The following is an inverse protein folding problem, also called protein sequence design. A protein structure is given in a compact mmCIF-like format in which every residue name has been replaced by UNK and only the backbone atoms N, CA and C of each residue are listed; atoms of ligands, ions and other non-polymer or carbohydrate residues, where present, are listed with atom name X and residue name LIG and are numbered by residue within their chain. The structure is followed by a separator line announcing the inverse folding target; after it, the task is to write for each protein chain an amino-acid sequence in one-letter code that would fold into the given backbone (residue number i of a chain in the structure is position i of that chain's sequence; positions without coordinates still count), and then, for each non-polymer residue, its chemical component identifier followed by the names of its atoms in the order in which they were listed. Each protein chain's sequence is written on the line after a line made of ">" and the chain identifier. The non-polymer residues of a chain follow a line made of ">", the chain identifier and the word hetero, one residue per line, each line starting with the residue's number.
data_IF_011683087951
#
_entry.id   IF_011683087951
#
_cell.length_a   1.000
_cell.length_b   1.000
_cell.length_c   1.000
_cell.angle_alpha   90.00
_cell.angle_beta   90.00
_cell.angle_gamma   90.00
#
_symmetry.space_group_name_H-M   'P 1'
#
loop_
_entity.id
_entity.type
_entity.pdbx_description
1 polymer ?
#
# COMPACT_ATOMS: atom_id res chain seq x y z
N UNK A 1 19.78 7.91 -3.26
CA UNK A 1 18.28 8.27 -3.48
C UNK A 1 17.55 8.27 -2.06
N UNK A 2 17.90 9.63 -1.48
CA UNK A 2 17.62 10.03 -0.33
C UNK A 2 16.27 10.99 -0.32
N UNK A 3 15.41 10.53 -1.19
CA UNK A 3 14.21 11.12 -1.43
C UNK A 3 12.97 10.96 -0.41
N UNK A 4 12.07 12.03 0.35
CA UNK A 4 11.45 11.85 1.66
C UNK A 4 10.71 10.40 1.67
N UNK A 5 10.19 10.07 0.59
CA UNK A 5 9.11 9.26 0.51
C UNK A 5 9.40 8.50 0.82
N UNK A 6 11.15 8.10 0.24
CA UNK A 6 11.55 6.36 0.44
C UNK A 6 11.94 6.04 1.97
N UNK A 7 12.36 7.16 2.27
CA UNK A 7 13.32 7.14 3.61
C UNK A 7 11.27 6.59 4.89
N UNK A 8 10.39 7.51 4.49
CA UNK A 8 9.39 7.13 4.77
C UNK A 8 8.80 5.54 4.54
N UNK A 9 8.74 5.25 3.69
CA UNK A 9 8.60 3.91 3.44
C UNK A 9 8.91 2.58 4.03
N UNK A 10 11.29 3.14 4.04
CA UNK A 10 11.78 1.98 5.30
C UNK A 10 11.16 2.82 6.94
N UNK A 11 10.87 3.68 7.24
CA UNK A 11 10.43 4.06 8.38
C UNK A 11 9.25 3.12 8.86
N UNK A 12 8.41 3.05 7.93
CA UNK A 12 6.86 2.37 8.34
C UNK A 12 7.08 1.17 8.14
N UNK A 13 8.11 0.24 7.60
CA UNK A 13 8.34 -1.24 7.22
C UNK A 13 9.21 -1.69 8.20
N UNK A 14 10.18 -0.57 9.18
CA UNK A 14 10.87 -0.85 10.07
C UNK A 14 10.40 -0.47 11.78
N UNK A 15 9.17 0.14 11.36
CA UNK A 15 8.27 0.77 13.02
C UNK A 15 8.39 -0.60 14.03
N UNK A 16 8.55 -0.55 14.88
CA UNK A 16 8.59 -1.72 16.18
C UNK A 16 7.26 -1.54 16.72
N UNK A 17 6.43 -0.71 16.36
CA UNK A 17 4.87 -0.96 17.74
C UNK A 17 3.88 -1.02 16.58
N UNK A 18 2.74 -1.22 16.91
CA UNK A 18 1.63 -1.34 16.13
C UNK A 18 1.19 0.13 15.29
N UNK A 19 0.78 -0.33 14.07
CA UNK A 19 0.71 0.48 13.50
C UNK A 19 -0.85 0.21 13.19
N UNK A 20 -2.23 1.38 12.71
CA UNK A 20 -3.03 1.68 12.55
C UNK A 20 -3.84 2.43 11.88
N UNK A 21 -4.38 2.12 10.81
CA UNK A 21 -5.05 2.77 9.59
C UNK A 21 -6.25 2.95 9.79
N UNK A 22 -7.38 4.23 9.50
CA UNK A 22 -8.09 4.02 9.50
C UNK A 22 -8.49 5.21 7.96
N UNK A 23 -8.99 4.36 7.13
CA UNK A 23 -9.37 4.77 5.55
C UNK A 23 -10.67 5.61 5.38
N UNK A 24 -10.38 6.52 4.86
CA UNK A 24 -11.47 7.23 4.03
C UNK A 24 -11.27 7.98 3.12
N UNK A 25 -12.18 7.62 1.62
CA UNK A 25 -11.97 8.08 0.35
C UNK A 25 -11.29 7.38 -0.12
N UNK A 26 -10.21 7.98 -1.05
CA UNK A 26 -9.69 7.15 -2.01
C UNK A 26 -7.99 7.25 -1.37
N UNK A 27 -7.79 6.02 -1.53
CA UNK A 27 -6.24 5.27 -1.25
C UNK A 27 -5.49 5.09 -2.51
N UNK A 28 -4.59 5.92 -3.10
CA UNK A 28 -3.86 6.05 -4.50
C UNK A 28 -2.52 5.31 -4.25
N UNK A 29 -2.31 4.43 -5.06
CA UNK A 29 -0.75 3.89 -4.90
C UNK A 29 0.15 3.96 -3.52
N UNK A 30 1.04 4.70 -3.15
CA UNK A 30 1.69 4.93 -1.76
C UNK A 30 0.28 4.73 -0.81
N UNK A 31 -0.64 5.59 -0.95
CA UNK A 31 -1.79 5.73 0.29
C UNK A 31 -2.45 4.20 0.23
N UNK A 32 -2.11 3.42 -0.66
CA UNK A 32 -3.09 1.73 -0.79
C UNK A 32 -1.48 1.13 -0.40
N UNK A 33 -0.24 1.09 -0.87
CA UNK A 33 0.70 0.18 -0.33
C UNK A 33 1.14 0.24 0.92
N UNK A 34 1.14 1.56 1.55
CA UNK A 34 1.71 1.41 3.32
C UNK A 34 0.57 0.57 4.00
N UNK A 35 -0.44 0.64 3.77
CA UNK A 35 -1.44 -0.54 3.95
C UNK A 35 -1.04 -2.29 4.67
N UNK A 36 -0.27 -1.93 3.84
CA UNK A 36 0.55 -3.89 4.00
C UNK A 36 1.54 -3.92 4.40
N UNK A 37 2.12 -2.60 5.21
CA UNK A 37 3.05 -2.21 6.52
C UNK A 37 2.12 -1.75 7.66
N UNK A 38 0.74 -1.64 7.66
CA UNK A 38 -0.31 -1.65 9.15
C UNK A 38 -0.37 -3.30 9.29
N UNK A 39 -0.46 -3.05 11.10
CA UNK A 39 -0.87 -3.73 11.58
C UNK A 39 -2.29 -4.37 11.58
N UNK A 40 -3.28 -3.12 11.86
CA UNK A 40 -4.57 -3.46 11.57
C UNK A 40 -5.29 -1.73 10.94
N UNK A 41 -6.01 -2.24 9.97
CA UNK A 41 -6.73 -1.64 9.21
C UNK A 41 -8.06 -1.33 8.95
N UNK A 42 -8.89 -0.41 9.18
CA UNK A 42 -9.96 -0.23 8.91
C UNK A 42 -10.39 0.64 8.20
N UNK A 43 -11.86 0.10 7.23
CA UNK A 43 -12.22 1.33 6.09
C UNK A 43 -13.51 1.71 6.31
N UNK A 44 -13.54 3.15 5.74
CA UNK A 44 -14.91 3.36 5.50
C UNK A 44 -15.77 2.95 4.56
N UNK A 45 -17.16 2.51 4.02
CA UNK A 45 -17.41 1.48 2.96
C UNK A 45 -17.86 2.74 1.94
N UNK A 46 -17.11 4.29 2.11
CA UNK A 46 -16.97 4.84 0.43
C UNK A 46 -15.60 4.72 0.29
N UNK A 47 -14.69 3.87 0.71
CA UNK A 47 -13.02 3.99 0.78
C UNK A 47 -12.88 3.07 -0.79
N UNK A 48 -12.13 3.60 -1.46
CA UNK A 48 -11.39 2.83 -2.66
C UNK A 48 -9.92 2.75 -2.41
N UNK A 49 -9.74 1.96 -2.76
CA UNK A 49 -8.14 1.42 -3.31
C UNK A 49 -7.67 1.45 -4.61
N UNK A 50 -6.49 1.85 -4.86
CA UNK A 50 -5.74 1.27 -6.11
C UNK A 50 -4.39 1.35 -6.82
N UNK A 51 -3.76 0.81 -7.24
CA UNK A 51 -2.20 0.47 -7.53
C UNK A 51 -1.96 0.74 -8.53
N UNK A 52 -2.56 2.53 -9.50
CA UNK A 52 -2.51 2.76 -10.81
C UNK A 52 -0.73 2.99 -11.38
N UNK A 53 0.28 1.64 -11.11
CA UNK A 53 1.91 2.24 -11.27
C UNK A 53 1.57 2.01 -12.72
N UNK A 54 1.33 0.73 -13.32
CA UNK A 54 1.55 0.91 -14.66
C UNK A 54 0.90 1.88 -15.59
N UNK A 55 -0.15 2.09 -15.45
CA UNK A 55 -1.04 3.16 -15.93
C UNK A 55 -0.42 5.15 -15.42
N UNK A 56 0.94 4.98 -15.08
CA UNK A 56 2.06 6.17 -14.98
C UNK A 56 3.09 5.70 -15.69
N UNK A 57 2.97 4.29 -16.15
CA UNK A 57 4.38 4.07 -16.79
C UNK A 57 5.24 3.67 -15.88
N UNK A 58 4.87 3.14 -14.06
CA UNK A 58 5.97 2.93 -13.21
C UNK A 58 5.59 1.43 -12.97
N UNK A 59 6.28 1.23 -12.15
CA UNK A 59 6.35 -0.41 -11.23
C UNK A 59 5.94 0.10 -9.69
N UNK A 60 5.59 -1.05 -9.17
CA UNK A 60 4.89 -1.16 -7.74
C UNK A 60 6.37 -0.61 -6.71
N UNK A 61 6.01 -0.33 -5.39
CA UNK A 61 6.92 0.28 -4.60
C UNK A 61 6.63 -0.35 -3.05
N UNK A 62 7.28 0.08 -1.94
CA UNK A 62 7.14 -0.50 -0.74
C UNK A 62 7.22 -1.96 -0.58
N UNK A 63 7.83 -2.57 -1.42
CA UNK A 63 7.52 -4.18 -1.52
C UNK A 63 6.40 -4.36 -1.70
N UNK A 64 5.80 -3.84 -2.33
CA UNK A 64 4.14 -4.61 -2.83
C UNK A 64 3.72 -5.36 -3.47
N UNK A 65 5.13 -5.53 -4.48
CA UNK A 65 5.03 -7.00 -5.13
C UNK A 65 5.89 -7.70 -4.88
N UNK A 66 5.91 -8.05 -3.29
CA UNK A 66 6.07 -9.22 -2.57
C UNK A 66 5.20 -9.40 -1.96
N UNK A 67 4.22 -8.42 -1.23
CA UNK A 67 3.38 -8.27 0.42
C UNK A 67 1.73 -8.81 -0.45
N UNK A 68 1.54 -8.47 -1.24
CA UNK A 68 0.47 -8.58 -2.07
C UNK A 68 0.16 -9.87 -2.66
N UNK A 69 1.15 -10.12 -3.27
CA UNK A 69 0.60 -11.96 -3.95
C UNK A 69 1.11 -12.49 -2.93
N UNK A 70 1.70 -12.52 -1.37
CA UNK A 70 2.10 -12.94 -0.32
C UNK A 70 0.21 -13.37 0.40
N UNK A 71 -0.27 -11.75 0.40
CA UNK A 71 -1.66 -11.73 0.94
C UNK A 71 -2.84 -12.20 0.34
N UNK A 72 -2.98 -12.33 -1.04
CA UNK A 72 -3.93 -12.03 -1.72
C UNK A 72 -3.94 -13.66 -3.09
N UNK A 73 -2.54 -14.18 -2.77
CA UNK A 73 -2.33 -15.19 -4.09
C UNK A 73 -1.71 -14.11 -5.27
N UNK A 74 -1.02 -15.07 -5.98
CA UNK A 74 -0.61 -14.50 -7.65
C UNK A 74 -1.51 -13.84 -8.38
N UNK A 75 -2.52 -14.34 -8.44
CA UNK A 75 -3.88 -14.32 -9.99
C UNK A 75 -4.37 -12.92 -9.20
N UNK A 76 -4.59 -12.83 -7.83
CA UNK A 76 -5.40 -11.56 -7.57
C UNK A 76 -4.34 -10.16 -7.59
N UNK A 77 -3.22 -10.62 -7.31
CA UNK A 77 -2.37 -9.30 -7.19
C UNK A 77 -1.86 -9.00 -8.36
N UNK A 78 -2.09 -10.22 -8.99
CA UNK A 78 -1.59 -9.27 -11.13
C UNK A 78 -2.51 -8.14 -10.90
N UNK A 79 -3.91 -9.00 -10.84
CA UNK A 79 -5.16 -8.06 -11.24
C UNK A 79 -5.19 -6.62 -11.08
N UNK A 80 -4.26 -6.66 -9.62
CA UNK A 80 -4.44 -4.91 -8.98
C UNK A 80 -3.22 -4.60 -9.33
N UNK A 81 -2.25 -4.72 -9.49
CA UNK A 81 -0.47 -4.30 -9.84
C UNK A 81 -0.54 -4.09 -11.26
N UNK A 82 -1.00 -4.87 -12.42
CA UNK A 82 -0.66 -4.73 -13.75
C UNK A 82 -1.91 -4.49 -14.27
N UNK A 83 -3.63 -4.44 -13.95
CA UNK A 83 -4.28 -3.19 -14.43
C UNK A 83 -4.33 -2.37 -13.86
N UNK A 84 -4.18 -2.05 -12.35
CA UNK A 84 -4.09 -0.70 -11.84
C UNK A 84 -5.68 -0.44 -11.59
N UNK A 85 -6.59 -0.66 -11.55
CA UNK A 85 -8.24 -0.67 -11.82
C UNK A 85 -8.30 -0.57 -10.04
N UNK A 86 -9.79 0.30 -9.95
CA UNK A 86 -9.95 0.69 -8.43
C UNK A 86 -10.33 -0.71 -7.92
N UNK A 87 -10.38 -1.19 -6.60
CA UNK A 87 -10.99 -1.42 -6.20
C UNK A 87 -11.75 -1.15 -4.65
N UNK A 88 -12.83 -1.87 -4.44
CA UNK A 88 -13.47 -1.03 -3.19
C UNK A 88 -13.59 -2.31 -1.29
N UNK A 89 -14.16 -1.32 -0.81
CA UNK A 89 -13.85 -1.73 0.73
C UNK A 89 -14.45 -3.25 1.04
N UNK A 90 -15.28 -3.63 0.57
CA UNK A 90 -15.88 -5.13 0.83
C UNK A 90 -14.85 -6.33 -0.01
N UNK A 91 -13.84 -5.74 -1.26
CA UNK A 91 -12.98 -6.61 -1.93
C UNK A 91 -11.96 -6.37 -0.65
N UNK A 92 -11.35 -5.65 -0.17
CA UNK A 92 -10.27 -5.21 -0.08
C UNK A 92 -10.60 -6.08 1.59
N UNK A 93 -11.71 -6.33 2.47
CA UNK A 93 -11.70 -6.96 3.04
C UNK A 93 -11.35 -8.77 2.65
N UNK A 94 -12.07 -9.04 1.40
CA UNK A 94 -11.97 -10.66 1.53
C UNK A 94 -10.43 -10.84 0.34
N UNK A 95 -9.79 -9.69 0.65
CA UNK A 95 -8.24 -9.66 0.25
C UNK A 95 -7.59 -10.20 1.13
N UNK A 96 -7.73 -9.67 2.38
CA UNK A 96 -7.55 -9.94 3.53
C UNK A 96 -6.83 -8.24 3.69
N UNK A 97 -6.89 -7.32 3.15
CA UNK A 97 -6.31 -6.09 3.20
C UNK A 97 -6.92 -5.45 4.41
N UNK A 98 -8.04 -5.38 5.04
CA UNK A 98 -8.78 -4.31 5.65
C UNK A 98 -9.82 -5.45 6.35
N UNK A 99 -9.31 -5.57 7.26
CA UNK A 99 -9.94 -5.52 8.56
C UNK A 99 -11.42 -6.06 8.90
N UNK A 100 -12.34 -4.60 8.60
CA UNK A 100 -13.57 -4.38 8.81
C UNK A 100 -13.95 -3.27 8.03
N UNK A 101 -15.11 -2.91 7.59
CA UNK A 101 -16.06 -2.03 6.82
C UNK A 101 -16.62 -1.55 8.03
N UNK A 102 -16.85 0.30 7.86
CA UNK A 102 -17.48 0.86 8.90
C UNK A 102 -18.28 1.68 7.90
N UNK A 103 -19.33 2.45 8.79
CA UNK A 103 -20.14 4.05 7.90
C UNK A 103 -18.72 5.15 8.31
N UNK A 104 -18.58 5.53 6.92
CA UNK A 104 -17.75 6.74 7.22
C UNK A 104 -17.75 8.14 8.46
N UNK A 105 -19.22 8.32 9.23
CA UNK A 105 -18.70 8.67 10.82
C UNK A 105 -18.04 7.97 11.57
N UNK A 106 -17.94 6.76 11.96
CA UNK A 106 -17.93 5.40 12.68
C UNK A 106 -16.23 5.31 12.45
N UNK A 107 -15.74 5.16 11.42
CA UNK A 107 -14.25 4.26 11.29
C UNK A 107 -13.26 5.14 12.19
N UNK A 108 -13.05 6.23 12.25
CA UNK A 108 -11.93 6.90 13.13
C UNK A 108 -12.10 6.44 14.93
N UNK A 109 -13.56 6.49 15.12
CA UNK A 109 -13.84 6.65 16.21
C UNK A 109 -13.45 4.85 16.91
N UNK A 110 -14.20 3.84 15.63
CA UNK A 110 -13.63 2.48 16.09
C UNK A 110 -12.26 2.03 16.09
N UNK A 111 -11.46 2.90 14.82
CA UNK A 111 -9.78 2.79 14.93
C UNK A 111 -9.16 2.85 15.91
N UNK A 112 -9.48 4.09 16.66
CA UNK A 112 -8.78 4.84 18.04
C UNK A 112 -9.49 3.87 19.08
N UNK A 113 -10.39 3.26 19.19
CA UNK A 113 -10.80 2.40 20.26
C UNK A 113 -10.11 1.26 20.36
N UNK A 114 -9.63 0.58 18.77
CA UNK A 114 -8.77 -0.34 18.57
C UNK A 114 -7.33 0.23 19.20
N UNK A 115 -7.28 1.07 18.42
CA UNK A 115 -5.51 1.31 18.92
C UNK A 115 -5.82 1.60 20.57
N UNK A 116 -6.40 2.13 21.53
CA UNK A 116 -6.32 2.40 22.74
C UNK A 116 -6.38 0.55 23.44
N UNK A 117 -6.89 -0.55 22.35
CA UNK A 117 -6.88 -1.57 23.25
C UNK A 117 -5.87 -2.23 23.06
N UNK A 118 -4.22 -1.92 21.97
CA UNK A 118 -3.25 -2.11 22.06
C UNK A 118 -2.57 -1.31 22.93
N UNK A 119 -3.07 0.10 23.87
CA UNK A 119 -1.88 0.90 24.16
C UNK A 119 -2.15 -0.21 25.32
N UNK A 120 -3.38 -0.84 25.79
CA UNK A 120 -3.72 -1.28 27.34
C UNK A 120 -2.75 -2.62 27.48
N UNK A 121 -1.98 -3.14 26.36
CA UNK A 121 -1.25 -4.19 26.07
C UNK A 121 0.25 -4.32 26.80
N UNK A 122 0.67 -5.12 27.52
CA UNK A 122 2.42 -5.18 27.74
C UNK A 122 2.99 -4.76 26.03
N UNK A 123 3.55 -3.21 25.98
CA UNK A 123 4.25 -3.02 24.74
C UNK A 123 4.85 -3.91 24.42
N UNK A 124 6.23 -4.19 25.34
CA UNK A 124 7.40 -5.61 25.29
C UNK A 124 6.75 -6.88 24.14
N UNK A 125 5.52 -7.11 24.82
CA UNK A 125 5.33 -8.43 23.71
C UNK A 125 4.24 -8.28 22.43
N UNK A 126 3.51 -6.75 22.37
CA UNK A 126 3.18 -6.58 20.99
C UNK A 126 4.71 -6.23 19.62
N UNK A 127 5.88 -5.56 20.73
CA UNK A 127 6.59 -5.52 19.67
C UNK A 127 7.40 -7.18 19.10
N UNK A 128 7.57 -8.16 20.57
CA UNK A 128 8.11 -9.59 20.24
C UNK A 128 7.12 -10.09 19.60
N UNK A 129 5.64 -9.86 19.46
CA UNK A 129 4.44 -10.45 18.68
C UNK A 129 4.74 -9.76 17.25
N UNK A 130 5.10 -8.43 16.90
CA UNK A 130 5.01 -8.01 15.46
C UNK A 130 6.16 -8.59 14.77
N UNK A 131 7.34 -8.72 15.60
CA UNK A 131 8.66 -8.97 15.17
C UNK A 131 8.58 -10.54 14.49
N UNK A 132 8.26 -11.25 14.92
CA UNK A 132 7.78 -12.73 15.13
C UNK A 132 6.81 -12.74 13.72
N UNK A 133 6.05 -12.04 13.62
CA UNK A 133 4.89 -12.07 12.62
C UNK A 133 6.00 -11.83 11.20
N UNK A 134 6.47 -10.87 11.31
CA UNK A 134 7.10 -9.92 10.27
C UNK A 134 8.21 -10.78 9.28
N UNK A 135 9.06 -12.06 10.37
CA UNK A 135 9.93 -13.44 10.58
C UNK A 135 9.93 -13.97 9.56
N UNK A 136 8.44 -13.88 8.60
CA UNK A 136 8.23 -14.93 7.09
C UNK A 136 8.90 -13.75 6.19
N UNK A 137 8.13 -12.21 6.00
CA UNK A 137 8.61 -11.29 4.61
C UNK A 137 10.21 -11.76 4.64
N UNK A 138 10.85 -12.89 4.62
CA UNK A 138 12.38 -12.35 3.97
C UNK A 138 12.80 -12.02 2.92
N UNK A 139 13.60 -11.08 2.72
CA UNK A 139 14.11 -10.76 1.58
C UNK A 139 13.43 -9.64 0.96
N UNK A 140 12.43 -8.65 1.83
CA UNK A 140 11.32 -7.53 1.99
C UNK A 140 12.32 -6.35 1.64
N UNK A 141 13.39 -6.48 2.52
CA UNK A 141 14.39 -5.02 2.27
C UNK A 141 15.06 -5.28 1.11
N UNK A 142 15.10 -6.45 -0.11
CA UNK A 142 15.97 -6.32 -1.29
C UNK A 142 15.43 -6.30 -2.42
N UNK A 143 14.18 -6.20 -2.47
CA UNK A 143 12.96 -6.19 -2.91
C UNK A 143 12.33 -5.00 -2.81
N UNK A 144 11.84 -3.94 -1.55
CA UNK A 144 11.84 -2.69 -1.81
C UNK A 144 13.22 -2.05 -2.44
N UNK A 145 14.59 -2.48 -1.98
CA UNK A 145 15.21 -1.78 -2.75
C UNK A 145 15.27 -1.84 -4.30
N UNK A 146 15.06 -3.13 -5.16
CA UNK A 146 15.02 -3.05 -6.18
C UNK A 146 13.83 -2.41 -7.08
N UNK A 147 12.68 -2.61 -6.35
CA UNK A 147 11.93 -1.70 -6.91
C UNK A 147 11.64 -0.65 -7.16
N UNK A 148 12.95 -0.18 -5.63
CA UNK A 148 12.96 1.54 -6.24
C UNK A 148 14.04 1.55 -7.14
N UNK A 149 15.08 1.05 -7.38
CA UNK A 149 15.43 1.44 -8.37
C UNK A 149 15.30 1.57 -9.76
N UNK A 150 14.21 0.11 -10.25
CA UNK A 150 13.38 0.17 -11.50
C UNK A 150 12.11 1.48 -11.06
N UNK A 151 11.83 1.69 -10.10
CA UNK A 151 11.34 2.58 -10.39
C UNK A 151 11.81 4.00 -10.58
N UNK A 152 12.62 4.18 -10.06
CA UNK A 152 13.50 5.64 -10.30
C UNK A 152 13.82 5.58 -12.01
N UNK A 153 14.24 4.37 -12.57
CA UNK A 153 14.29 4.20 -14.15
C UNK A 153 13.18 4.35 -14.74
N UNK A 154 11.93 3.59 -14.64
CA UNK A 154 10.90 4.18 -15.14
C UNK A 154 10.52 5.62 -14.97
N UNK A 155 10.71 6.55 -14.02
CA UNK A 155 10.17 7.54 -13.36
C UNK A 155 10.76 8.81 -14.76
N UNK A 156 12.00 8.25 -14.89
CA UNK A 156 12.67 9.22 -16.17
C UNK A 156 12.50 9.06 -17.32
N UNK A 157 11.94 7.57 -17.47
CA UNK A 157 11.72 6.93 -18.67
C UNK A 157 10.82 7.91 -19.81
N UNK A 158 10.22 7.36 -21.13
CA UNK A 158 9.32 7.86 -21.86
C UNK A 158 7.70 7.89 -21.61
N UNK A 159 7.81 6.59 -21.11
CA UNK A 159 5.82 6.53 -20.73
C UNK A 159 5.67 7.62 -19.55
N UNK A 160 6.79 7.41 -18.18
CA UNK A 160 6.44 7.85 -17.32
C UNK A 160 6.08 9.29 -17.56
N UNK A 161 6.69 10.39 -18.51
CA UNK A 161 6.36 11.57 -18.99
C UNK A 161 5.11 11.72 -19.68
N UNK A 162 4.84 10.52 -20.63
CA UNK A 162 3.75 10.52 -21.25
C UNK A 162 2.36 10.71 -20.22
N UNK A 163 2.48 9.84 -19.19
CA UNK A 163 1.45 9.86 -18.25
C UNK A 163 1.45 10.80 -17.84
N UNK A 164 2.03 11.45 -17.39
CA UNK A 164 2.15 12.70 -16.53
C UNK A 164 1.61 14.04 -17.55
N UNK A 165 2.37 14.53 -18.64
CA UNK A 165 1.67 15.46 -19.65
C UNK A 165 -0.13 15.04 -19.96
N UNK A 166 -0.51 13.72 -20.23
CA UNK A 166 -1.71 13.01 -20.62
C UNK A 166 -2.85 13.78 -19.23
N UNK A 167 -1.95 13.58 -18.05
CA UNK A 167 -2.40 13.87 -16.65
C UNK A 167 -2.91 15.33 -16.81
N UNK A 168 -2.03 16.01 -16.45
CA UNK A 168 -1.97 17.98 -16.52
C UNK A 168 -3.16 18.07 -18.02
N UNK A 169 -3.27 17.42 -19.02
CA UNK A 169 -3.73 17.81 -20.42
C UNK A 169 -5.03 17.00 -20.15
N UNK A 170 -5.68 16.55 -18.86
CA UNK A 170 -7.04 15.45 -19.20
C UNK A 170 -7.22 14.40 -20.08
N UNK A 171 -5.98 13.89 -20.74
CA UNK A 171 -6.50 13.38 -21.67
C UNK A 171 -5.95 11.63 -21.68
N UNK A 172 -6.00 10.54 -21.98
CA UNK A 172 -5.61 9.14 -21.74
C UNK A 172 -3.82 9.37 -22.25
N UNK A 173 -2.86 8.92 -21.74
CA UNK A 173 -2.11 8.50 -22.56
C UNK A 173 -1.70 7.47 -23.54
N UNK A 174 -0.92 7.83 -24.13
CA UNK A 174 -0.92 6.83 -25.40
C UNK A 174 0.78 6.21 -25.21
N UNK A 175 0.75 4.93 -25.03
CA UNK A 175 1.92 3.64 -24.97
C UNK A 175 2.29 3.24 -26.04
N UNK A 176 1.17 3.55 -27.33
CA UNK A 176 1.53 2.70 -28.58
C UNK A 176 3.37 2.74 -28.80
N UNK A 177 3.85 4.19 -28.59
CA UNK A 177 5.39 4.26 -28.68
C UNK A 177 6.34 3.84 -28.10
N UNK A 178 5.63 2.97 -26.93
CA UNK A 178 7.05 2.58 -25.76
C UNK A 178 7.24 0.95 -25.58
#
# INVERSE_FOLDING_TARGET
>A
MDAPGFRFLHAIHEFPKPVVAAVQGNAVGIGTTILLHCDLVYAADNAAFSLPFVNLGLCPEAGASLLLPSLVGHPRAAEKLMLGEPFYAEEAVEMGLVNRVLPPHEVNAYTQAQAAKLVAKPMASLRATKALMKMGQVGLQAIMGEELKLFGALLRGPAAKEAISAVMEKRKPDFSQF
#
